data_IF_034341194218
#
_entry.id   IF_034341194218
#
_cell.length_a   1.000
_cell.length_b   1.000
_cell.length_c   1.000
_cell.angle_alpha   90.00
_cell.angle_beta   90.00
_cell.angle_gamma   90.00
#
_symmetry.space_group_name_H-M   'P 1'
#
loop_
_entity.id
_entity.type
_entity.pdbx_description
1 polymer ?
#
# COMPACT_ATOMS: atom_id res chain seq x y z
N UNK A 1 -8.47 60.16 -23.13
CA UNK A 1 -8.88 58.90 -22.12
C UNK A 1 -8.37 57.83 -22.06
N UNK A 2 -7.68 57.65 -23.20
CA UNK A 2 -6.69 56.44 -23.76
C UNK A 2 -5.50 55.96 -22.53
N UNK A 3 -5.04 56.79 -21.91
CA UNK A 3 -3.81 56.59 -21.06
C UNK A 3 -4.04 55.79 -19.66
N UNK A 4 -5.40 56.12 -19.21
CA UNK A 4 -6.06 55.67 -18.06
C UNK A 4 -6.23 54.46 -18.20
N UNK A 5 -7.04 53.94 -19.35
CA UNK A 5 -7.63 53.03 -19.82
C UNK A 5 -6.08 51.76 -20.08
N UNK A 6 -5.56 51.89 -20.75
CA UNK A 6 -4.34 51.16 -20.83
C UNK A 6 -3.67 50.60 -19.60
N UNK A 7 -3.17 51.66 -18.84
CA UNK A 7 -3.22 51.55 -17.38
C UNK A 7 -3.83 50.52 -16.56
N UNK A 8 -5.22 50.53 -16.56
CA UNK A 8 -5.77 49.87 -15.95
C UNK A 8 -5.52 48.13 -16.62
N UNK A 9 -5.62 48.09 -17.70
CA UNK A 9 -5.29 46.50 -18.27
C UNK A 9 -4.21 46.34 -17.85
N UNK A 10 -2.89 47.15 -17.86
CA UNK A 10 -1.64 46.41 -17.41
C UNK A 10 -1.62 46.03 -15.99
N UNK A 11 -2.60 46.91 -15.27
CA UNK A 11 -2.75 46.40 -13.43
C UNK A 11 -3.79 45.18 -13.27
N UNK A 12 -4.57 44.83 -14.69
CA UNK A 12 -5.50 44.33 -13.85
C UNK A 12 -4.32 42.36 -14.80
N UNK A 13 -3.69 42.87 -15.22
CA UNK A 13 -3.03 41.39 -16.68
C UNK A 13 -1.89 41.66 -15.58
N UNK A 14 -0.89 42.29 -15.15
CA UNK A 14 -0.29 42.05 -13.45
C UNK A 14 -0.57 40.86 -12.34
N UNK A 15 -2.13 41.78 -12.20
CA UNK A 15 -2.82 41.00 -10.79
C UNK A 15 -3.33 39.61 -11.38
N UNK A 16 -3.99 39.09 -12.46
CA UNK A 16 -4.02 37.84 -12.99
C UNK A 16 -2.55 37.32 -13.00
N UNK A 17 -1.43 37.89 -13.79
CA UNK A 17 -0.32 37.53 -13.44
C UNK A 17 0.20 36.42 -12.24
N UNK A 18 0.02 37.29 -11.37
CA UNK A 18 0.98 36.90 -9.69
C UNK A 18 -0.29 35.91 -9.52
N UNK A 19 -1.56 36.12 -9.67
CA UNK A 19 -2.47 35.32 -8.96
C UNK A 19 -2.18 33.27 -9.77
N UNK A 20 -2.02 33.72 -10.88
CA UNK A 20 -1.69 32.22 -11.92
C UNK A 20 -0.43 31.93 -11.61
N UNK A 21 0.54 32.81 -10.80
CA UNK A 21 1.63 32.54 -10.11
C UNK A 21 1.45 31.54 -9.08
N UNK A 22 0.66 32.15 -7.98
CA UNK A 22 0.59 31.83 -6.60
C UNK A 22 0.02 30.58 -6.77
N UNK A 23 -1.40 30.11 -7.82
CA UNK A 23 -2.06 29.51 -7.79
C UNK A 23 -0.97 28.00 -8.47
N UNK A 24 0.18 28.35 -9.18
CA UNK A 24 0.71 27.14 -10.04
C UNK A 24 2.09 26.89 -8.59
N UNK A 25 2.38 27.96 -7.96
CA UNK A 25 2.86 27.80 -6.80
C UNK A 25 2.56 26.95 -5.68
N UNK A 26 1.04 27.22 -5.26
CA UNK A 26 0.32 26.13 -4.45
C UNK A 26 0.06 24.84 -5.01
N UNK A 27 0.04 24.79 -6.24
CA UNK A 27 -0.32 23.12 -6.73
C UNK A 27 0.92 22.51 -6.92
N UNK A 28 2.36 22.88 -6.64
CA UNK A 28 3.26 21.98 -7.07
C UNK A 28 3.57 21.90 -5.43
N UNK A 29 3.15 22.53 -4.42
CA UNK A 29 3.46 22.23 -3.29
C UNK A 29 2.75 21.23 -2.37
N UNK A 30 1.39 21.30 -3.40
CA UNK A 30 0.50 20.07 -2.64
C UNK A 30 0.98 18.49 -3.13
N UNK A 31 1.73 18.77 -5.08
CA UNK A 31 1.84 17.99 -5.45
C UNK A 31 3.07 17.21 -5.04
N UNK A 32 3.97 17.93 -4.67
CA UNK A 32 5.42 18.08 -3.43
C UNK A 32 4.85 16.78 -2.09
N UNK A 33 4.07 17.71 -1.29
CA UNK A 33 3.74 17.16 -0.37
C UNK A 33 2.95 15.87 -0.73
N UNK A 34 2.14 15.68 -1.78
CA UNK A 34 1.50 14.16 -1.94
C UNK A 34 2.29 13.01 -2.39
N UNK A 35 3.24 13.42 -3.55
CA UNK A 35 4.47 12.32 -4.09
C UNK A 35 5.13 12.10 -2.88
N UNK A 36 5.90 13.14 -1.87
CA UNK A 36 7.05 12.90 -0.99
C UNK A 36 6.28 11.47 0.30
N UNK A 37 4.58 11.23 0.28
CA UNK A 37 4.56 10.38 0.35
C UNK A 37 4.56 8.90 -0.13
N UNK A 38 5.93 8.47 -0.74
CA UNK A 38 6.40 7.38 -0.90
C UNK A 38 6.57 6.78 -0.35
N UNK A 39 5.90 5.49 0.51
CA UNK A 39 6.06 4.68 1.82
C UNK A 39 7.33 4.27 1.92
N UNK A 40 7.82 3.85 3.01
CA UNK A 40 9.53 3.67 2.72
C UNK A 40 9.85 2.36 2.11
N UNK A 41 10.74 2.52 0.79
CA UNK A 41 10.94 1.11 -0.04
C UNK A 41 11.14 0.07 0.68
N UNK A 42 10.75 -1.50 -0.08
CA UNK A 42 11.04 -2.17 0.67
C UNK A 42 12.89 -2.68 0.46
N UNK A 43 13.68 -3.31 1.50
CA UNK A 43 15.24 -3.34 0.95
C UNK A 43 15.27 -4.91 1.36
N UNK A 44 16.12 -4.94 0.41
CA UNK A 44 16.68 -6.46 0.52
C UNK A 44 17.58 -6.97 1.48
N UNK A 45 17.60 -8.10 2.19
CA UNK A 45 17.86 -8.72 3.45
C UNK A 45 17.74 -10.54 3.18
N UNK A 46 18.88 -11.07 3.59
CA UNK A 46 18.94 -12.33 4.76
C UNK A 46 17.81 -12.90 5.46
N UNK A 47 16.52 -13.42 5.71
CA UNK A 47 15.87 -13.84 6.49
C UNK A 47 15.57 -15.47 6.98
N UNK A 48 16.20 -15.90 8.17
CA UNK A 48 16.38 -17.11 8.90
C UNK A 48 15.14 -17.46 9.22
N UNK A 49 14.72 -18.83 8.56
CA UNK A 49 13.03 -19.16 9.43
C UNK A 49 13.56 -19.89 10.81
N UNK A 50 12.55 -19.17 11.96
CA UNK A 50 13.04 -19.67 13.38
C UNK A 50 11.93 -21.14 13.37
N UNK A 51 10.39 -20.29 12.64
CA UNK A 51 9.49 -21.46 12.77
C UNK A 51 8.54 -21.40 11.70
N UNK A 52 7.67 -22.08 11.57
CA UNK A 52 6.56 -22.63 10.16
C UNK A 52 5.24 -22.58 10.87
N UNK A 53 3.97 -22.17 10.22
CA UNK A 53 2.76 -23.01 10.92
C UNK A 53 1.77 -22.22 9.73
N UNK A 54 0.42 -22.96 9.73
CA UNK A 54 -0.56 -22.74 8.76
C UNK A 54 -1.56 -21.80 9.89
N UNK A 55 -2.33 -20.68 9.58
CA UNK A 55 -2.79 -19.81 10.69
C UNK A 55 -4.21 -19.55 9.84
N UNK A 56 -5.44 -19.17 10.31
CA UNK A 56 -6.26 -18.10 9.90
C UNK A 56 -6.01 -16.90 9.88
N UNK A 57 -5.82 -16.03 9.19
CA UNK A 57 -5.78 -14.55 8.85
C UNK A 57 -6.95 -14.09 8.38
N UNK A 58 -7.18 -12.56 9.34
CA UNK A 58 -8.36 -11.51 9.15
C UNK A 58 -7.47 -10.28 8.49
N UNK A 59 -8.46 -9.88 7.01
CA UNK A 59 -8.24 -8.38 6.63
C UNK A 59 -9.47 -7.86 6.44
N UNK A 60 -9.70 -6.47 7.13
CA UNK A 60 -10.66 -5.44 6.74
C UNK A 60 -11.09 -5.19 5.70
N UNK A 61 -11.87 -5.86 4.99
CA UNK A 61 -12.34 -5.37 3.48
C UNK A 61 -13.51 -4.39 3.62
N UNK A 62 -12.98 -3.11 2.93
CA UNK A 62 -14.19 -2.29 3.07
C UNK A 62 -14.48 -2.36 1.60
N UNK A 63 -16.17 -1.61 1.27
CA UNK A 63 -16.51 -1.62 -0.17
C UNK A 63 -15.79 0.11 -0.48
N UNK A 64 -14.85 -0.27 -1.44
CA UNK A 64 -14.37 1.14 -1.75
C UNK A 64 -15.25 2.32 -2.30
N UNK A 65 -15.40 3.55 -1.27
CA UNK A 65 -16.06 4.69 -1.94
C UNK A 65 -15.06 5.09 -3.16
N UNK A 66 -14.89 6.22 -3.83
CA UNK A 66 -14.09 6.60 -4.53
C UNK A 66 -12.58 7.20 -4.93
N UNK A 67 -12.41 7.27 -3.47
CA UNK A 67 -11.03 7.74 -3.18
C UNK A 67 -10.17 7.38 -2.34
N UNK A 68 -10.03 5.77 -1.93
CA UNK A 68 -9.86 4.73 -0.92
C UNK A 68 -8.79 3.60 -1.74
N UNK A 69 -8.63 3.68 -3.16
CA UNK A 69 -7.90 2.72 -3.46
C UNK A 69 -6.16 2.34 -3.34
N UNK A 70 -5.77 3.70 -2.83
CA UNK A 70 -4.30 3.67 -2.67
C UNK A 70 -3.80 3.81 -1.41
N UNK A 71 -4.64 3.38 -0.42
CA UNK A 71 -3.88 3.50 1.23
C UNK A 71 -3.83 2.19 1.23
N UNK A 72 -2.20 2.08 1.49
CA UNK A 72 -2.22 0.87 2.25
C UNK A 72 -1.31 0.50 3.53
N UNK A 73 -1.78 1.96 4.01
CA UNK A 73 -1.62 2.19 5.47
C UNK A 73 -3.29 2.58 5.85
N UNK A 74 -3.61 1.71 5.97
CA UNK A 74 -5.46 2.02 7.06
C UNK A 74 -4.69 2.49 8.25
N UNK A 75 -4.20 4.08 8.70
CA UNK A 75 -4.80 4.72 9.86
C UNK A 75 -6.28 4.53 9.48
N UNK A 76 -6.65 4.30 10.99
CA UNK A 76 -8.17 4.11 11.32
C UNK A 76 -8.44 5.23 11.43
N UNK A 77 -9.85 5.94 10.36
CA UNK A 77 -10.02 7.20 11.20
C UNK A 77 -11.29 6.49 12.01
N UNK A 78 -11.12 7.45 12.77
CA UNK A 78 -11.96 7.29 14.01
C UNK A 78 -13.43 7.32 13.59
N UNK A 79 -14.19 7.88 12.28
CA UNK A 79 -15.26 8.35 12.29
C UNK A 79 -15.85 7.15 11.35
N UNK A 80 -17.31 7.01 12.11
CA UNK A 80 -18.19 6.12 11.47
C UNK A 80 -18.35 5.56 10.47
N UNK A 81 -17.57 4.38 9.49
CA UNK A 81 -17.88 4.21 7.98
C UNK A 81 -18.78 4.60 7.54
N UNK A 82 -19.69 5.10 6.52
CA UNK A 82 -20.24 5.04 5.82
C UNK A 82 -20.35 4.14 4.68
N UNK A 83 -19.31 3.06 4.39
CA UNK A 83 -19.21 2.35 3.80
C UNK A 83 -19.18 0.54 4.46
N UNK A 84 -20.01 -0.22 3.98
CA UNK A 84 -20.19 -1.77 4.61
C UNK A 84 -18.66 -2.74 4.43
N UNK A 85 -18.14 -2.19 5.49
CA UNK A 85 -17.10 -2.84 6.26
C UNK A 85 -16.96 -4.31 6.27
N UNK A 86 -17.05 -5.70 5.97
CA UNK A 86 -16.37 -6.98 6.36
C UNK A 86 -15.08 -7.06 6.58
N UNK A 87 -14.80 -8.55 7.42
CA UNK A 87 -13.69 -9.23 7.38
C UNK A 87 -13.33 -10.21 6.42
N UNK A 88 -12.47 -10.48 6.48
CA UNK A 88 -12.39 -11.77 5.10
C UNK A 88 -11.65 -12.22 5.65
N UNK A 89 -11.83 -13.48 5.80
CA UNK A 89 -10.74 -14.99 6.55
C UNK A 89 -10.03 -15.49 5.51
N UNK A 90 -9.03 -15.32 5.90
CA UNK A 90 -8.09 -16.68 5.04
C UNK A 90 -7.26 -17.63 5.26
N UNK A 91 -6.39 -18.87 4.74
CA UNK A 91 -5.50 -19.39 5.23
C UNK A 91 -4.56 -18.75 4.66
N UNK A 92 -3.49 -18.70 5.64
CA UNK A 92 -1.73 -18.46 5.16
C UNK A 92 -0.89 -19.21 5.82
N UNK A 93 0.13 -19.19 5.17
CA UNK A 93 1.65 -19.94 6.03
C UNK A 93 1.94 -18.80 6.53
N UNK A 94 2.45 -18.58 7.97
CA UNK A 94 2.89 -17.84 8.62
C UNK A 94 4.54 -18.22 9.16
N UNK A 95 5.32 -17.48 9.10
CA UNK A 95 6.81 -17.90 9.64
C UNK A 95 6.96 -17.08 10.09
N UNK A 96 7.78 -17.02 11.49
CA UNK A 96 8.58 -16.00 12.11
C UNK A 96 10.11 -16.19 11.83
N UNK A 97 10.85 -15.40 11.30
CA UNK A 97 11.61 -14.83 10.63
C UNK A 97 12.70 -14.00 11.42
N UNK A 98 14.11 -14.60 11.53
CA UNK A 98 15.21 -13.45 12.28
C UNK A 98 16.01 -13.08 10.56
N UNK A 99 16.19 -11.29 11.37
CA UNK A 99 16.98 -10.99 9.78
C UNK A 99 17.84 -9.51 10.33
N UNK A 100 18.29 -9.12 9.72
CA UNK A 100 19.57 -8.22 10.30
C UNK A 100 19.58 -7.22 9.43
N UNK A 101 18.61 -5.89 10.08
CA UNK A 101 19.22 -4.90 8.70
C UNK A 101 20.04 -4.09 8.60
N UNK A 102 20.42 -3.71 7.76
CA UNK A 102 21.70 -3.43 7.04
C UNK A 102 22.21 -2.08 7.72
N UNK A 103 21.46 -1.10 8.30
CA UNK A 103 21.44 0.16 9.07
C UNK A 103 21.95 -0.17 10.61
N UNK A 104 21.45 -1.19 10.76
CA UNK A 104 21.34 -1.48 12.76
C UNK A 104 22.11 -2.29 13.12
N UNK A 105 22.91 -3.50 12.87
CA UNK A 105 23.57 -4.51 12.81
C UNK A 105 23.25 -5.35 13.55
N UNK A 106 22.21 -5.43 14.57
CA UNK A 106 21.03 -6.18 15.38
C UNK A 106 20.36 -6.87 14.60
N UNK A 107 19.97 -8.48 14.74
CA UNK A 107 19.26 -9.67 14.73
C UNK A 107 17.91 -8.77 14.96
N UNK A 108 16.72 -8.83 14.28
CA UNK A 108 15.44 -8.24 14.56
C UNK A 108 14.54 -9.84 14.18
N UNK A 109 13.34 -9.47 15.02
CA UNK A 109 12.15 -10.88 14.83
C UNK A 109 11.19 -10.14 14.25
N UNK A 110 10.58 -11.00 12.81
CA UNK A 110 9.64 -9.98 12.42
C UNK A 110 8.75 -11.70 11.87
N UNK A 111 7.69 -11.27 11.32
CA UNK A 111 6.58 -12.25 10.36
C UNK A 111 6.51 -12.13 9.09
N UNK A 112 6.73 -12.98 8.53
CA UNK A 112 6.26 -13.14 7.31
C UNK A 112 5.28 -13.91 7.20
N UNK A 113 4.07 -13.47 5.77
CA UNK A 113 3.03 -14.20 5.67
C UNK A 113 2.60 -14.31 4.25
N UNK A 114 2.46 -15.53 3.98
CA UNK A 114 1.93 -16.34 2.31
C UNK A 114 0.43 -16.96 2.34
N UNK A 115 -0.82 -15.65 2.02
CA UNK A 115 -0.42 -14.56 1.30
C UNK A 115 0.23 -13.67 2.18
N UNK A 116 0.10 -12.32 1.79
CA UNK A 116 0.89 -11.26 2.63
C UNK A 116 -1.06 -10.27 2.71
N UNK A 117 -1.64 -10.84 2.41
CA UNK A 117 -3.09 -9.78 2.31
C UNK A 117 -4.06 -10.82 1.54
N UNK A 118 -5.72 -10.71 1.93
CA UNK A 118 -6.80 -11.74 1.11
C UNK A 118 -6.58 -11.42 0.20
N UNK A 119 -6.61 -12.34 -0.84
CA UNK A 119 -6.63 -12.44 -2.25
C UNK A 119 -8.34 -12.48 -2.45
N UNK A 120 -8.31 -11.98 -3.89
CA UNK A 120 -9.81 -12.65 -4.44
C UNK A 120 -10.17 -14.15 -4.16
N UNK A 121 -11.30 -14.39 -4.13
CA UNK A 121 -12.16 -15.45 -3.88
C UNK A 121 -11.91 -16.72 -4.74
N UNK A 122 -11.37 -16.31 -6.17
CA UNK A 122 -11.26 -17.24 -7.14
C UNK A 122 -9.88 -17.48 -7.14
N UNK A 123 -8.85 -16.97 -6.40
CA UNK A 123 -7.46 -17.77 -6.40
C UNK A 123 -6.65 -17.21 -5.01
N UNK A 124 -8.07 -17.50 -3.74
CA UNK A 124 -7.52 -17.96 -2.68
C UNK A 124 -7.16 -19.05 -1.92
N UNK A 125 -5.86 -18.91 -1.41
CA UNK A 125 -5.26 -20.93 -1.02
C UNK A 125 -6.47 -21.52 -0.07
N UNK A 126 -6.43 -22.68 -0.32
CA UNK A 126 -7.14 -23.50 0.48
C UNK A 126 -5.87 -24.06 1.64
N UNK A 127 -6.48 -24.61 3.09
CA UNK A 127 -5.71 -24.65 3.73
C UNK A 127 -4.96 -26.16 3.06
N UNK A 128 -4.91 -26.76 2.32
CA UNK A 128 -3.67 -27.90 1.68
C UNK A 128 -2.72 -27.03 0.80
N UNK A 129 -3.42 -25.61 -0.03
CA UNK A 129 -2.07 -24.97 -0.32
C UNK A 129 -1.60 -24.25 0.95
N UNK A 130 -2.20 -23.61 1.76
CA UNK A 130 -0.84 -23.23 2.64
C UNK A 130 -0.07 -23.78 3.35
N UNK A 131 -0.77 -24.71 3.62
CA UNK A 131 0.20 -26.40 4.27
C UNK A 131 1.17 -26.32 3.13
N UNK A 132 1.33 -26.59 2.29
CA UNK A 132 1.98 -27.12 1.04
C UNK A 132 3.17 -25.63 0.62
N UNK A 133 2.63 -24.29 0.54
CA UNK A 133 3.20 -23.59 1.05
C UNK A 133 4.25 -23.47 1.95
N UNK A 134 3.98 -23.46 2.98
CA UNK A 134 4.92 -23.62 4.43
C UNK A 134 5.67 -24.64 4.46
N UNK A 135 5.62 -25.95 3.73
CA UNK A 135 6.64 -27.12 3.54
C UNK A 135 7.97 -26.50 2.61
N UNK A 136 7.33 -25.51 1.31
CA UNK A 136 8.57 -25.16 0.99
C UNK A 136 9.49 -24.45 1.41
N UNK A 137 9.15 -23.63 2.92
CA UNK A 137 10.51 -23.05 3.52
C UNK A 137 10.47 -24.18 4.63
N UNK A 138 11.97 -24.39 5.20
CA UNK A 138 12.09 -25.06 6.25
C UNK A 138 13.33 -24.13 6.92
N UNK A 139 12.62 -24.93 8.72
CA UNK A 139 13.02 -24.25 9.55
C UNK A 139 14.72 -23.95 9.46
N UNK A 140 15.36 -23.45 10.65
CA UNK A 140 16.95 -22.78 9.89
C UNK A 140 17.30 -22.88 8.74
N UNK A 141 16.85 -22.88 8.25
CA UNK A 141 17.24 -22.13 6.42
C UNK A 141 16.98 -20.39 6.11
N UNK A 142 17.80 -20.14 5.64
CA UNK A 142 17.90 -18.63 5.08
C UNK A 142 17.45 -18.51 3.88
N UNK A 143 16.53 -17.36 3.61
CA UNK A 143 16.19 -17.18 2.21
C UNK A 143 15.89 -15.05 1.76
N UNK A 144 16.26 -15.33 0.76
CA UNK A 144 16.47 -13.73 0.09
C UNK A 144 14.77 -13.16 0.70
N UNK A 145 14.92 -12.27 1.35
CA UNK A 145 13.55 -11.48 1.90
C UNK A 145 13.81 -9.81 1.80
N UNK A 146 12.53 -9.26 1.68
CA UNK A 146 12.47 -7.68 1.61
C UNK A 146 12.15 -7.54 2.60
N UNK A 147 12.24 -6.41 3.82
CA UNK A 147 11.81 -5.66 4.85
C UNK A 147 11.38 -3.88 4.67
N UNK A 148 10.28 -3.54 5.03
CA UNK A 148 9.95 -2.08 5.17
C UNK A 148 10.85 -1.67 6.01
N UNK A 149 11.98 -0.53 6.55
CA UNK A 149 11.44 0.06 7.87
C UNK A 149 10.23 0.90 7.90
N UNK A 150 10.34 0.14 9.50
CA UNK A 150 8.76 0.87 10.76
C UNK A 150 7.92 -0.13 9.95
N UNK A 151 7.78 -1.38 9.05
CA UNK A 151 6.87 -2.93 9.19
C UNK A 151 6.71 -3.44 9.95
N UNK A 152 6.32 -4.32 10.73
CA UNK A 152 6.07 -5.09 11.83
C UNK A 152 6.29 -6.77 10.78
N UNK A 153 6.09 -6.29 9.31
CA UNK A 153 5.92 -7.92 8.67
C UNK A 153 7.17 -7.60 7.69
N UNK A 154 7.54 -8.69 7.34
CA UNK A 154 9.08 -9.13 6.10
C UNK A 154 8.54 -9.45 5.14
N UNK A 155 8.63 -9.93 4.38
CA UNK A 155 8.45 -10.80 3.04
C UNK A 155 9.48 -11.40 2.29
N UNK A 156 8.89 -13.00 2.74
CA UNK A 156 9.80 -13.98 2.41
C UNK A 156 9.66 -14.35 0.89
N UNK A 157 8.60 -14.03 0.20
CA UNK A 157 8.29 -15.09 -0.99
C UNK A 157 8.37 -13.42 -2.24
N UNK A 158 8.59 -14.03 -3.49
CA UNK A 158 8.19 -13.21 -4.68
C UNK A 158 6.77 -13.07 -5.35
N UNK A 159 6.05 -11.64 -5.56
CA UNK A 159 5.15 -11.76 -6.29
C UNK A 159 5.15 -12.63 -7.56
N UNK A 160 4.24 -13.79 -7.10
CA UNK A 160 4.61 -15.13 -7.91
C UNK A 160 3.60 -16.21 -7.57
N UNK A 161 4.53 -15.88 -6.19
CA UNK A 161 3.90 -17.45 -5.62
C UNK A 161 2.50 -18.00 -5.67
N UNK A 162 1.31 -17.68 -5.60
CA UNK A 162 -0.16 -17.42 -6.16
C UNK A 162 -0.68 -17.19 -7.74
N UNK A 163 0.11 -17.18 -8.00
CA UNK A 163 -0.13 -16.55 -9.39
C UNK A 163 -1.56 -15.87 -9.67
N UNK A 164 -1.84 -14.73 -8.60
CA UNK A 164 -2.85 -14.11 -8.84
C UNK A 164 -2.24 -13.04 -8.28
N UNK A 165 -2.98 -11.90 -8.90
CA UNK A 165 -2.53 -10.23 -8.74
C UNK A 165 -3.92 -9.72 -8.11
N UNK A 166 -3.46 -8.76 -6.83
CA UNK A 166 -5.20 -8.39 -6.60
C UNK A 166 -5.77 -7.44 -8.00
N UNK A 167 -6.80 -7.94 -8.39
CA UNK A 167 -7.39 -7.08 -9.02
C UNK A 167 -7.79 -5.76 -9.04
N UNK A 168 -6.86 -5.42 -9.28
CA UNK A 168 -6.89 -3.46 -8.93
C UNK A 168 -8.28 -3.23 -9.83
N UNK A 169 -9.10 -2.04 -9.34
CA UNK A 169 -10.38 -1.99 -10.27
C UNK A 169 -9.86 -1.36 -11.36
N UNK A 170 -10.53 -1.37 -12.53
CA UNK A 170 -10.24 -0.79 -13.91
C UNK A 170 -10.60 0.60 -13.78
N UNK A 171 -9.85 1.69 -14.53
CA UNK A 171 -9.89 2.92 -14.66
C UNK A 171 -11.72 3.08 -14.94
N UNK A 172 -12.38 2.06 -15.75
CA UNK A 172 -13.73 2.34 -16.06
C UNK A 172 -14.50 1.81 -15.13
N UNK A 173 -14.02 0.79 -13.77
CA UNK A 173 -15.07 0.44 -12.88
C UNK A 173 -14.72 1.76 -11.62
N UNK A 174 -13.47 2.17 -11.55
CA UNK A 174 -13.39 3.68 -10.71
C UNK A 174 -14.07 4.85 -11.28
N UNK A 175 -14.12 5.04 -12.33
CA UNK A 175 -15.28 5.88 -13.22
C UNK A 175 -16.17 5.26 -12.27
N UNK A 176 -16.95 4.47 -13.22
CA UNK A 176 -18.70 4.01 -13.01
C UNK A 176 -18.99 4.42 -11.40
N UNK A 177 -18.22 3.41 -10.56
CA UNK A 177 -18.28 4.34 -9.11
C UNK A 177 -18.56 5.62 -8.49
N UNK A 178 -17.90 6.49 -9.51
CA UNK A 178 -17.53 7.66 -9.29
C UNK A 178 -18.74 9.01 -9.69
N UNK A 179 -19.34 8.11 -10.81
CA UNK A 179 -20.56 8.48 -11.75
C UNK A 179 -21.93 8.44 -11.07
N UNK A 180 -21.52 6.88 -10.65
CA UNK A 180 -22.68 6.34 -9.94
C UNK A 180 -23.34 6.50 -8.19
N UNK A 181 -22.43 7.54 -8.05
CA UNK A 181 -23.01 8.74 -6.28
C UNK A 181 -23.86 9.08 -6.24
#
# INVERSE_FOLDING_TARGET
MEGARRNCVLIILSLVFFSVLAFISGLSVFLMINYSITGPSPVSAECKVLSSSVDLRSSKVCELGPLNYRNKNVLYPKERPRHKCHYDYYWASVFQVEYRPYQSGRTLQALAEAPKEALPLNCRPNFSSAWLTKNQFKVNETYACKYTPGASKVDIYGDGLFNCHREDPSAFELMRRFYNL
#
